data_IF_024657814806
#
_entry.id   IF_024657814806
#
_cell.length_a   1.000
_cell.length_b   1.000
_cell.length_c   1.000
_cell.angle_alpha   90.00
_cell.angle_beta   90.00
_cell.angle_gamma   90.00
#
_symmetry.space_group_name_H-M   'P 1'
#
loop_
_entity.id
_entity.type
_entity.pdbx_description
1 polymer ?
#
# COMPACT_ATOMS: atom_id res chain seq x y z
N UNK A 1 -13.10 4.63 29.12
CA UNK A 1 -11.55 3.82 28.26
C UNK A 1 -11.75 2.75 26.94
N UNK A 2 -12.83 3.23 26.66
CA UNK A 2 -13.32 2.42 25.85
C UNK A 2 -13.57 2.65 24.40
N UNK A 3 -12.16 2.76 23.74
CA UNK A 3 -12.55 2.90 22.58
C UNK A 3 -10.89 2.33 22.08
N UNK A 4 -10.29 1.51 22.66
CA UNK A 4 -9.44 0.57 22.34
C UNK A 4 -9.66 -0.16 20.92
N UNK A 5 -10.58 -0.76 21.07
CA UNK A 5 -10.86 -1.58 20.06
C UNK A 5 -11.37 -1.30 18.56
N UNK A 6 -12.00 0.32 18.45
CA UNK A 6 -12.18 1.47 17.41
C UNK A 6 -10.90 1.37 17.22
N UNK A 7 -9.98 2.40 17.64
CA UNK A 7 -8.48 2.69 17.52
C UNK A 7 -7.95 1.40 16.92
N UNK A 8 -8.05 0.35 17.59
CA UNK A 8 -7.13 -0.74 16.97
C UNK A 8 -7.58 -1.18 15.48
N UNK A 9 -8.69 -0.89 15.12
CA UNK A 9 -9.51 -1.53 13.73
C UNK A 9 -8.85 -0.50 13.06
N UNK A 10 -8.90 1.20 13.92
CA UNK A 10 -8.40 2.22 12.14
C UNK A 10 -7.38 1.80 12.05
N UNK A 11 -6.04 1.72 13.15
CA UNK A 11 -4.70 0.91 13.03
C UNK A 11 -4.65 0.11 11.75
N UNK A 12 -5.67 -0.97 12.09
CA UNK A 12 -5.36 -2.15 11.43
C UNK A 12 -5.80 -2.32 9.95
N UNK A 13 -7.09 -1.66 9.84
CA UNK A 13 -7.82 -0.61 8.37
C UNK A 13 -6.59 -0.03 7.93
N UNK A 14 -5.92 0.89 8.25
CA UNK A 14 -4.72 1.85 7.85
C UNK A 14 -3.54 0.58 7.36
N UNK A 15 -3.25 0.35 8.05
CA UNK A 15 -2.23 -0.50 7.62
C UNK A 15 -2.31 -1.60 6.65
N UNK A 16 -3.67 -2.34 6.89
CA UNK A 16 -3.95 -3.02 6.12
C UNK A 16 -4.04 -2.54 4.44
N UNK A 17 -4.67 -1.15 4.41
CA UNK A 17 -4.62 -0.28 2.94
C UNK A 17 -3.30 0.08 2.56
N UNK A 18 -2.52 0.78 3.62
CA UNK A 18 -1.13 0.57 3.01
C UNK A 18 -0.31 -0.39 2.42
N UNK A 19 -0.37 -1.67 3.13
CA UNK A 19 0.19 -2.76 2.71
C UNK A 19 -0.27 -2.85 1.18
N UNK A 20 -1.60 -3.09 0.86
CA UNK A 20 -2.67 -3.61 -0.29
C UNK A 20 -2.44 -2.38 -1.21
N UNK A 21 -2.41 -1.44 -1.01
CA UNK A 21 -2.02 -0.50 -1.90
C UNK A 21 -0.36 -0.30 -2.52
N UNK A 22 0.68 0.01 -1.32
CA UNK A 22 1.88 0.14 -1.26
C UNK A 22 2.69 -1.18 -2.69
N UNK A 23 2.31 -2.75 -1.78
CA UNK A 23 2.66 -3.52 -2.38
C UNK A 23 2.18 -3.92 -3.68
N UNK A 24 0.83 -3.92 -3.96
CA UNK A 24 0.45 -3.30 -4.94
C UNK A 24 1.07 -2.86 -6.30
N UNK A 25 1.49 -1.71 -5.97
CA UNK A 25 2.04 -1.01 -6.96
C UNK A 25 3.82 -1.58 -7.12
N UNK A 26 4.60 -1.81 -5.72
CA UNK A 26 5.21 -2.70 -6.05
C UNK A 26 5.49 -4.59 -7.02
N UNK A 27 4.38 -5.07 -6.64
CA UNK A 27 3.64 -6.18 -7.54
C UNK A 27 3.93 -5.36 -9.11
N UNK A 28 3.08 -4.47 -9.15
CA UNK A 28 2.42 -4.29 -10.80
C UNK A 28 3.73 -3.51 -11.70
N UNK A 29 5.46 -3.13 -10.62
CA UNK A 29 6.60 -2.96 -11.31
C UNK A 29 7.31 -4.42 -11.28
N UNK A 30 7.28 -4.75 -10.81
CA UNK A 30 8.22 -5.77 -10.59
C UNK A 30 8.05 -7.19 -11.38
N UNK A 31 6.82 -7.58 -11.34
CA UNK A 31 6.56 -8.48 -12.59
C UNK A 31 6.03 -8.32 -13.56
N UNK A 32 6.97 -9.28 -14.34
CA UNK A 32 7.00 -9.16 -16.03
C UNK A 32 6.01 -9.29 -16.84
N UNK A 33 4.79 -9.61 -16.58
CA UNK A 33 3.67 -9.40 -17.01
C UNK A 33 1.94 -9.13 -16.67
N UNK A 34 2.80 -7.75 -15.86
CA UNK A 34 2.03 -6.26 -15.59
C UNK A 34 2.46 -5.39 -16.62
N UNK A 35 1.29 -4.56 -16.40
CA UNK A 35 0.98 -2.87 -16.92
C UNK A 35 2.37 -2.10 -16.72
N UNK A 36 2.91 -2.04 -15.35
CA UNK A 36 3.74 -1.29 -14.71
C UNK A 36 5.24 -2.04 -15.03
N UNK A 37 5.66 -2.79 -15.70
CA UNK A 37 6.51 -3.70 -15.50
C UNK A 37 7.67 -2.74 -15.68
N UNK A 38 8.51 -2.73 -15.11
CA UNK A 38 9.85 -1.95 -15.49
C UNK A 38 9.19 -0.16 -14.94
N UNK A 39 8.33 0.40 -14.63
CA UNK A 39 8.05 1.22 -14.21
C UNK A 39 8.92 2.18 -13.23
N UNK A 40 10.15 1.58 -12.61
CA UNK A 40 10.61 2.33 -11.62
C UNK A 40 10.38 2.58 -10.56
N UNK A 41 11.22 3.61 -9.69
CA UNK A 41 11.55 4.15 -8.45
C UNK A 41 10.24 5.36 -8.05
N UNK A 42 9.70 6.19 -9.43
CA UNK A 42 8.92 6.93 -9.03
C UNK A 42 7.21 6.48 -8.99
N UNK A 43 7.15 5.47 -9.70
CA UNK A 43 6.17 4.36 -9.24
C UNK A 43 5.45 4.56 -7.90
N UNK A 44 7.06 3.49 -7.27
CA UNK A 44 6.22 2.78 -6.14
C UNK A 44 6.61 4.02 -5.33
N UNK A 45 7.52 5.40 -5.49
CA UNK A 45 7.24 6.24 -4.33
C UNK A 45 5.80 6.98 -4.24
N UNK A 46 4.97 7.04 -5.43
CA UNK A 46 3.95 7.55 -5.50
C UNK A 46 2.75 7.03 -4.73
N UNK A 47 2.99 5.42 -5.58
CA UNK A 47 2.22 4.60 -5.29
C UNK A 47 2.22 4.29 -3.19
N UNK A 48 3.24 4.52 -2.59
CA UNK A 48 3.22 4.34 -1.04
C UNK A 48 2.70 5.69 -0.64
N UNK A 49 2.95 6.92 -1.16
CA UNK A 49 2.80 8.00 -0.73
C UNK A 49 1.47 8.41 -0.64
N UNK A 50 0.40 7.76 -1.78
CA UNK A 50 -0.79 7.72 -1.66
C UNK A 50 -1.35 6.56 -0.83
N UNK A 51 -0.73 5.72 -0.61
CA UNK A 51 -1.46 4.73 0.24
C UNK A 51 -1.59 4.98 1.56
N UNK A 52 -0.55 5.83 2.54
CA UNK A 52 -0.83 6.39 3.42
C UNK A 52 -1.77 7.81 3.71
#
# INVERSE_FOLDING_TARGET
MDDLGIVFLSELVGTALLVLLGCGVVANVALAKTKGFNGGFLMVTIGWGLAV
#
